data_IF_487046466067
#
_entry.id   IF_487046466067
#
_cell.length_a   1.000
_cell.length_b   1.000
_cell.length_c   1.000
_cell.angle_alpha   90.00
_cell.angle_beta   90.00
_cell.angle_gamma   90.00
#
_symmetry.space_group_name_H-M   'P 1'
#
loop_
_entity.id
_entity.type
_entity.pdbx_description
1 polymer ?
#
# COMPACT_ATOMS: atom_id res chain seq x y z
N UNK A 1 -27.98 -24.38 -0.69
CA UNK A 1 -27.08 -24.65 -1.63
C UNK A 1 -26.26 -23.57 -0.84
N UNK A 2 -25.04 -23.57 0.04
CA UNK A 2 -24.44 -23.24 0.57
C UNK A 2 -23.15 -22.84 -0.25
N UNK A 3 -23.77 -20.64 -0.53
CA UNK A 3 -22.06 -20.59 -1.73
C UNK A 3 -20.94 -21.12 -0.90
N UNK A 4 -19.82 -21.76 -1.67
CA UNK A 4 -18.48 -21.48 -1.21
C UNK A 4 -17.95 -19.98 -0.54
N UNK A 5 -18.10 -19.45 0.44
CA UNK A 5 -17.20 -18.70 0.55
C UNK A 5 -15.86 -18.46 -0.19
N UNK A 6 -15.22 -17.80 -0.69
CA UNK A 6 -14.29 -17.62 -1.15
C UNK A 6 -13.06 -17.54 -0.44
N UNK A 7 -12.02 -18.46 0.21
CA UNK A 7 -11.13 -18.25 0.82
C UNK A 7 -10.46 -16.75 0.89
N UNK A 8 -10.21 -16.23 -0.11
CA UNK A 8 -9.82 -15.11 -0.62
C UNK A 8 -11.07 -13.91 0.28
N UNK A 9 -11.90 -14.09 0.23
CA UNK A 9 -12.49 -12.98 1.27
C UNK A 9 -12.26 -12.99 2.67
N UNK A 10 -11.72 -14.31 3.58
CA UNK A 10 -11.45 -14.14 4.77
C UNK A 10 -10.30 -13.15 4.99
N UNK A 11 -9.20 -13.11 4.18
CA UNK A 11 -8.21 -12.17 3.92
C UNK A 11 -8.53 -10.81 3.95
N UNK A 12 -9.24 -10.10 3.68
CA UNK A 12 -9.69 -8.86 3.43
C UNK A 12 -10.69 -8.34 4.53
N UNK A 13 -10.39 -7.18 5.03
CA UNK A 13 -11.40 -6.69 5.99
C UNK A 13 -11.53 -5.00 6.02
N UNK A 14 -12.48 -4.37 5.85
CA UNK A 14 -12.62 -2.63 6.39
C UNK A 14 -12.96 -2.41 7.19
N UNK A 15 -12.38 -1.43 7.68
CA UNK A 15 -11.93 -0.27 8.64
C UNK A 15 -12.87 0.98 8.47
N UNK A 16 -14.01 1.26 8.82
CA UNK A 16 -14.67 2.48 8.23
C UNK A 16 -14.54 3.08 9.34
N UNK A 17 -14.42 3.03 10.54
CA UNK A 17 -14.44 3.92 11.67
C UNK A 17 -13.29 3.43 12.60
N UNK A 18 -13.07 4.37 13.41
CA UNK A 18 -12.25 4.29 15.13
C UNK A 18 -12.72 3.44 15.85
N UNK A 19 -12.85 2.05 16.35
CA UNK A 19 -13.26 1.58 17.60
C UNK A 19 -12.86 1.83 18.71
N UNK A 20 -11.55 2.09 18.34
CA UNK A 20 -10.75 2.29 20.17
C UNK A 20 -9.70 1.57 20.60
N UNK A 21 -9.74 0.48 20.04
CA UNK A 21 -9.00 -0.75 19.99
C UNK A 21 -7.03 -0.32 19.08
N UNK A 22 -6.21 -1.04 19.82
CA UNK A 22 -4.44 -0.73 20.24
C UNK A 22 -4.29 -0.56 18.57
N UNK A 23 -5.24 -1.72 18.55
CA UNK A 23 -4.64 -2.05 16.59
C UNK A 23 -5.11 -1.05 15.19
N UNK A 24 -6.49 -0.83 15.71
CA UNK A 24 -7.00 0.53 14.57
C UNK A 24 -6.12 1.63 15.16
N UNK A 25 -5.82 1.93 16.05
CA UNK A 25 -5.02 3.50 16.39
C UNK A 25 -3.71 2.94 15.53
N UNK A 26 -2.49 1.92 15.95
CA UNK A 26 -1.90 1.55 15.04
C UNK A 26 -2.23 1.65 13.59
N UNK A 27 -2.43 1.60 13.15
CA UNK A 27 -3.18 1.42 11.46
C UNK A 27 -3.45 2.71 11.66
N UNK A 28 -4.17 3.53 12.00
CA UNK A 28 -3.87 5.04 11.49
C UNK A 28 -2.85 5.59 11.81
N UNK A 29 -2.28 5.16 12.94
CA UNK A 29 -0.53 6.42 12.68
C UNK A 29 -0.06 5.67 11.93
N UNK A 30 -0.03 4.62 11.54
CA UNK A 30 1.44 4.16 10.49
C UNK A 30 1.00 4.57 9.41
N UNK A 31 -0.71 4.88 8.74
CA UNK A 31 -1.26 5.63 7.66
C UNK A 31 -0.69 6.88 7.43
N UNK A 32 -0.85 7.66 8.28
CA UNK A 32 -1.16 9.19 8.75
C UNK A 32 0.42 9.41 8.22
N UNK A 33 1.73 8.71 8.79
CA UNK A 33 3.09 9.06 8.62
C UNK A 33 3.25 8.03 7.00
N UNK A 34 2.64 7.17 6.75
CA UNK A 34 2.89 6.86 4.90
C UNK A 34 1.87 8.08 3.80
N UNK A 35 0.49 8.76 4.17
CA UNK A 35 0.46 10.07 4.22
C UNK A 35 1.46 11.23 3.91
N UNK A 36 2.09 11.52 5.33
CA UNK A 36 3.79 12.62 5.13
C UNK A 36 4.33 12.11 3.69
N UNK A 37 4.79 10.65 3.59
CA UNK A 37 5.97 10.09 2.55
C UNK A 37 4.86 10.58 0.72
N UNK A 38 3.75 10.66 1.04
CA UNK A 38 3.10 10.60 -0.30
C UNK A 38 3.27 12.59 -0.82
N UNK A 39 3.40 13.44 0.42
CA UNK A 39 3.19 14.59 0.13
C UNK A 39 4.89 15.21 -0.06
N UNK A 40 5.57 13.89 0.52
CA UNK A 40 7.36 14.11 -0.19
C UNK A 40 7.14 14.10 -2.04
N UNK A 41 6.43 13.61 -2.62
CA UNK A 41 6.41 13.37 -3.64
C UNK A 41 5.76 14.66 -4.96
N UNK A 42 6.87 14.90 -5.61
CA UNK A 42 6.85 16.01 -6.44
C UNK A 42 5.56 15.60 -7.51
N UNK A 43 4.28 16.68 -7.39
CA UNK A 43 3.13 16.29 -8.26
C UNK A 43 3.66 16.33 -9.51
N UNK A 44 2.53 15.77 -10.73
CA UNK A 44 2.45 15.74 -11.92
C UNK A 44 1.20 15.23 -12.06
N UNK A 45 1.05 15.61 -13.91
CA UNK A 45 -0.24 15.67 -14.22
C UNK A 45 -0.11 14.20 -14.92
N UNK A 46 0.38 13.03 -14.71
CA UNK A 46 -0.17 11.92 -15.00
C UNK A 46 0.55 10.72 -13.86
N UNK A 47 0.22 11.10 -12.83
CA UNK A 47 1.47 9.78 -12.09
C UNK A 47 0.75 10.53 -10.83
N UNK A 48 -0.10 9.48 -9.80
CA UNK A 48 -0.52 9.95 -8.10
C UNK A 48 0.87 9.96 -7.32
N UNK A 49 0.98 10.58 -6.48
CA UNK A 49 1.61 10.58 -5.55
C UNK A 49 1.17 10.24 -4.21
N UNK A 50 1.85 8.99 -4.64
CA UNK A 50 1.58 7.68 -3.21
C UNK A 50 2.84 8.03 -2.65
N UNK A 51 2.52 7.42 -1.09
CA UNK A 51 3.36 7.18 -0.14
C UNK A 51 3.04 5.65 0.76
N UNK A 52 4.50 5.20 1.09
CA UNK A 52 3.91 3.74 1.55
C UNK A 52 5.24 3.49 2.70
N UNK A 53 4.85 2.72 4.04
CA UNK A 53 5.37 2.28 5.01
C UNK A 53 5.44 0.89 5.08
N UNK A 54 6.96 0.44 5.39
CA UNK A 54 7.34 -0.92 5.56
C UNK A 54 7.71 -1.31 6.96
N UNK A 55 7.07 -1.90 7.57
CA UNK A 55 6.51 -2.10 9.38
C UNK A 55 6.76 -3.39 9.43
N UNK A 56 7.75 -3.48 11.23
CA UNK A 56 7.55 -5.23 11.08
C UNK A 56 7.48 -5.14 13.09
N UNK A 57 6.39 -5.34 13.51
CA UNK A 57 6.17 -5.56 14.53
C UNK A 57 5.44 -3.72 14.65
N UNK A 58 6.04 -3.05 15.56
CA UNK A 58 6.33 -1.63 15.53
C UNK A 58 7.42 -1.19 15.12
N UNK A 59 8.61 -1.57 14.85
CA UNK A 59 9.03 -0.83 14.08
C UNK A 59 9.29 -0.49 12.28
N UNK A 60 9.13 1.02 11.67
CA UNK A 60 9.35 1.15 10.90
C UNK A 60 10.79 0.82 10.18
N UNK A 61 11.01 0.28 9.25
CA UNK A 61 11.93 -0.46 8.48
C UNK A 61 12.40 -0.07 7.15
N UNK A 62 11.63 0.95 6.53
CA UNK A 62 12.01 1.94 5.71
C UNK A 62 10.20 2.31 5.07
N UNK A 63 10.72 3.55 4.52
CA UNK A 63 9.47 4.11 3.88
C UNK A 63 9.79 4.69 2.41
N UNK A 64 8.97 5.14 2.02
CA UNK A 64 8.91 5.12 0.58
C UNK A 64 7.43 6.48 -0.11
N UNK A 65 8.08 6.93 -1.36
CA UNK A 65 6.89 7.56 -1.78
C UNK A 65 7.35 7.49 -3.25
N UNK A 66 6.25 8.25 -4.21
CA UNK A 66 6.44 8.13 -5.76
C UNK A 66 7.52 8.54 -5.97
N UNK A 67 8.28 8.39 -7.31
CA UNK A 67 9.26 8.75 -7.92
C UNK A 67 10.29 9.18 -7.20
N UNK A 68 10.57 8.28 -5.87
CA UNK A 68 11.66 8.63 -4.66
C UNK A 68 13.08 8.20 -5.09
N UNK A 69 13.08 7.12 -6.00
CA UNK A 69 14.31 6.41 -6.60
C UNK A 69 13.84 6.19 -8.28
N UNK A 70 15.48 6.31 -8.35
CA UNK A 70 14.79 6.79 -10.42
C UNK A 70 14.55 6.03 -10.98
N UNK A 71 14.10 5.97 -11.90
CA UNK A 71 13.51 4.87 -13.24
C UNK A 71 12.02 4.74 -12.90
N UNK A 72 11.14 5.84 -12.71
CA UNK A 72 9.65 5.77 -12.54
C UNK A 72 9.39 5.08 -11.09
N UNK A 73 9.83 5.01 -10.52
CA UNK A 73 9.37 4.02 -9.46
C UNK A 73 8.21 4.17 -8.50
N UNK A 74 7.69 3.46 -7.98
CA UNK A 74 6.04 3.38 -7.03
C UNK A 74 6.59 3.64 -5.87
N UNK A 75 5.76 4.05 -4.91
CA UNK A 75 6.25 4.21 -2.83
C UNK A 75 6.22 2.71 -3.32
N UNK A 76 5.94 1.93 -2.92
CA UNK A 76 5.88 0.73 -2.89
C UNK A 76 7.56 -0.28 -2.80
N UNK A 77 7.75 0.04 -3.74
CA UNK A 77 8.65 -0.41 -4.88
C UNK A 77 10.01 0.49 -4.35
N UNK A 78 10.13 1.81 -3.94
CA UNK A 78 11.43 2.16 -2.75
C UNK A 78 11.28 2.13 -1.94
N UNK A 79 9.98 1.46 -1.20
CA UNK A 79 10.07 0.87 0.60
C UNK A 79 11.04 -0.17 0.63
N UNK A 80 10.51 -0.89 -0.29
CA UNK A 80 10.84 -2.37 -0.38
C UNK A 80 12.63 -2.92 -0.98
N UNK A 81 12.62 -1.85 -1.87
CA UNK A 81 14.13 -1.55 -2.21
C UNK A 81 15.23 -1.51 -1.39
N UNK A 82 14.45 -0.40 -0.86
CA UNK A 82 15.50 0.35 0.90
C UNK A 82 15.64 -0.50 1.63
N UNK A 83 14.64 -0.91 2.20
CA UNK A 83 14.68 -2.26 2.90
C UNK A 83 15.90 -2.98 2.67
N UNK A 84 15.65 -3.77 1.58
CA UNK A 84 16.58 -5.07 1.10
C UNK A 84 17.99 -4.51 1.22
N UNK A 85 18.40 -3.44 0.54
CA UNK A 85 19.48 -2.41 0.84
C UNK A 85 19.86 -2.01 1.76
N UNK A 86 19.11 -2.59 2.76
CA UNK A 86 19.54 -2.12 4.32
C UNK A 86 19.61 -3.39 5.19
N UNK A 87 20.60 -2.83 6.55
CA UNK A 87 20.91 -3.96 7.50
C UNK A 87 19.84 -4.75 8.16
N UNK A 88 18.24 -3.97 7.73
CA UNK A 88 17.42 -4.54 8.16
C UNK A 88 16.80 -5.50 7.38
N UNK A 89 17.34 -5.87 6.07
CA UNK A 89 16.78 -6.61 4.78
C UNK A 89 15.84 -8.20 5.44
N UNK A 90 16.32 -8.68 6.06
CA UNK A 90 15.22 -10.24 6.70
C UNK A 90 14.42 -9.70 7.48
N UNK A 91 13.90 -8.37 7.82
CA UNK A 91 12.78 -7.90 8.76
C UNK A 91 11.63 -7.63 7.48
N UNK A 92 11.81 -7.55 6.34
CA UNK A 92 11.01 -7.49 5.06
C UNK A 92 10.28 -8.80 4.94
N UNK A 93 10.66 -9.87 5.26
CA UNK A 93 9.62 -10.88 5.34
C UNK A 93 8.85 -11.22 6.39
N UNK A 94 7.37 -11.10 6.10
CA UNK A 94 6.56 -11.14 7.45
C UNK A 94 6.38 -10.18 7.83
N UNK A 95 6.87 -8.55 7.10
CA UNK A 95 6.39 -7.54 7.62
C UNK A 95 5.00 -6.88 7.12
N UNK A 96 4.89 -6.16 7.44
CA UNK A 96 3.59 -5.07 6.75
C UNK A 96 3.99 -3.75 6.14
N UNK A 97 3.29 -4.07 5.26
CA UNK A 97 3.25 -2.16 4.26
C UNK A 97 1.85 -1.56 4.42
N UNK A 98 2.05 -0.75 4.57
CA UNK A 98 1.27 1.01 4.80
C UNK A 98 1.05 1.32 3.66
N UNK A 99 0.22 1.35 2.55
CA UNK A 99 -0.05 2.45 1.58
C UNK A 99 -0.92 2.96 1.17
N UNK A 100 -0.88 4.17 1.05
CA UNK A 100 -2.44 5.55 0.74
C UNK A 100 -3.01 5.39 -0.45
N UNK A 101 -2.33 4.52 -1.48
CA UNK A 101 -3.29 3.89 -2.43
C UNK A 101 -3.22 2.38 -2.89
N UNK A 102 -3.75 1.83 -3.98
CA UNK A 102 -4.04 0.32 -3.65
C UNK A 102 -2.53 -0.07 -4.50
N UNK A 103 -1.57 -1.07 -4.36
CA UNK A 103 -0.34 -1.68 -5.01
C UNK A 103 -1.02 -1.92 -6.32
N UNK A 104 -0.71 -1.31 -7.65
CA UNK A 104 -0.62 -1.93 -8.97
C UNK A 104 -0.42 -2.98 -8.98
N UNK A 105 -1.19 -3.52 -9.89
CA UNK A 105 -1.25 -4.74 -10.56
C UNK A 105 -0.79 -4.82 -12.05
N UNK A 106 -0.41 -3.97 -12.85
CA UNK A 106 -0.23 -3.96 -13.50
C UNK A 106 0.70 -2.46 -13.95
N UNK A 107 1.74 -2.17 -14.68
CA UNK A 107 2.28 -1.06 -15.62
C UNK A 107 2.58 -0.99 -16.92
N UNK A 108 2.41 -0.22 -16.95
CA UNK A 108 2.47 0.57 -18.65
C UNK A 108 3.86 0.95 -18.74
N UNK A 109 4.79 1.07 -17.63
CA UNK A 109 6.64 1.66 -17.90
C UNK A 109 6.86 -0.02 -18.10
N UNK A 110 6.18 -1.39 -18.38
CA UNK A 110 7.48 -2.51 -18.58
C UNK A 110 7.51 -3.05 -16.93
N UNK A 111 7.82 -2.47 -15.91
CA UNK A 111 8.36 -2.49 -14.93
C UNK A 111 7.62 -3.40 -13.87
N UNK A 112 7.64 -4.52 -13.06
CA UNK A 112 7.42 -4.79 -12.20
C UNK A 112 6.27 -4.68 -11.10
N UNK A 113 5.13 -4.82 -11.48
CA UNK A 113 3.54 -4.52 -10.77
C UNK A 113 4.22 -4.29 -8.70
N UNK A 114 3.51 -3.41 -8.21
CA UNK A 114 3.74 -3.39 -6.78
C UNK A 114 3.27 -4.28 -6.26
N UNK A 115 2.03 -4.99 -6.49
CA UNK A 115 1.22 -6.44 -6.01
C UNK A 115 2.73 -7.82 -6.15
N UNK A 116 3.20 -7.37 -7.45
CA UNK A 116 4.34 -8.50 -7.45
C UNK A 116 5.55 -8.31 -6.82
N UNK A 117 5.82 -6.97 -6.23
CA UNK A 117 6.92 -6.95 -5.48
C UNK A 117 6.63 -7.18 -4.00
N UNK A 118 5.55 -6.94 -3.92
CA UNK A 118 5.08 -7.83 -2.59
C UNK A 118 5.23 -8.55 -1.97
N UNK A 119 4.65 -9.77 -3.37
CA UNK A 119 4.49 -10.98 -2.79
C UNK A 119 5.72 -11.45 -3.08
N UNK A 120 6.50 -11.05 -3.97
CA UNK A 120 7.76 -11.97 -4.00
C UNK A 120 8.83 -11.37 -3.02
N UNK A 121 8.59 -10.35 -1.95
CA UNK A 121 8.93 -9.70 -0.84
C UNK A 121 8.91 -10.91 0.47
N UNK A 122 7.78 -11.47 0.61
CA UNK A 122 7.33 -12.42 1.45
C UNK A 122 6.38 -11.35 2.47
N UNK A 123 5.99 -9.98 2.50
CA UNK A 123 5.37 -9.17 3.11
C UNK A 123 3.60 -10.34 3.57
N UNK A 124 3.40 -10.22 4.74
CA UNK A 124 2.21 -10.89 5.14
C UNK A 124 0.94 -10.04 5.36
N UNK A 125 0.58 -8.84 5.20
CA UNK A 125 0.09 -7.85 5.50
C UNK A 125 -0.05 -6.43 4.44
N UNK A 126 -0.64 -6.40 3.74
CA UNK A 126 -1.00 -5.14 3.06
C UNK A 126 -2.28 -3.79 3.62
N UNK A 127 -1.59 -2.44 4.33
CA UNK A 127 -2.64 -1.65 4.50
C UNK A 127 -3.03 -0.75 3.58
N UNK A 128 -4.05 -0.84 3.21
CA UNK A 128 -4.55 0.75 1.90
C UNK A 128 -5.68 1.77 2.33
N UNK A 129 -5.01 2.88 2.49
CA UNK A 129 -5.78 3.82 2.60
C UNK A 129 -6.96 3.63 1.63
N UNK A 130 -6.89 3.76 0.41
CA UNK A 130 -7.61 4.21 -0.87
C UNK A 130 -7.55 2.99 -1.94
N UNK A 131 -8.56 2.34 -2.31
CA UNK A 131 -8.51 1.66 -3.47
C UNK A 131 -8.19 2.36 -4.80
N UNK A 132 -7.47 1.81 -5.94
CA UNK A 132 -6.88 3.04 -6.82
C UNK A 132 -8.15 3.18 -8.06
N UNK A 133 -9.05 4.38 -8.20
CA UNK A 133 -9.94 4.85 -8.41
C UNK A 133 -10.27 3.85 -10.18
N UNK A 134 -11.36 3.10 -10.62
CA UNK A 134 -11.55 2.71 -11.89
C UNK A 134 -11.63 3.77 -12.91
N UNK A 135 -11.54 4.96 -12.94
CA UNK A 135 -11.35 6.33 -14.02
C UNK A 135 -9.77 6.34 -14.52
N UNK A 136 -8.99 5.89 -13.60
CA UNK A 136 -7.57 5.96 -13.86
C UNK A 136 -6.93 4.48 -14.50
N UNK A 137 -7.41 3.52 -13.20
CA UNK A 137 -6.88 2.22 -14.32
C UNK A 137 -7.87 0.98 -13.60
N UNK A 138 -8.18 -0.54 -14.42
CA UNK A 138 -9.13 -1.27 -14.07
C UNK A 138 -7.97 -2.39 -12.79
N UNK A 139 -7.40 -1.66 -11.52
CA UNK A 139 -6.77 -2.01 -10.64
C UNK A 139 -7.16 -3.43 -10.46
N UNK A 140 -6.77 -4.27 -10.46
CA UNK A 140 -6.53 -5.64 -9.35
C UNK A 140 -5.66 -6.10 -8.42
N UNK A 141 -4.93 -5.19 -8.07
CA UNK A 141 -3.92 -4.97 -6.59
C UNK A 141 -4.30 -6.35 -5.51
N UNK A 142 -5.31 -5.21 -4.79
CA UNK A 142 -6.14 -6.17 -3.50
C UNK A 142 -6.03 -7.85 -4.15
N UNK A 143 -6.73 -8.10 -5.28
CA UNK A 143 -7.26 -9.14 -6.04
C UNK A 143 -6.13 -9.98 -5.57
N UNK A 144 -5.15 -9.95 -6.61
CA UNK A 144 -3.68 -10.14 -6.37
C UNK A 144 -3.12 -10.55 -5.12
N UNK A 145 -2.93 -10.05 -4.14
CA UNK A 145 -2.58 -10.06 -2.86
C UNK A 145 -3.38 -11.03 -2.29
N UNK A 146 -4.26 -10.74 -2.43
CA UNK A 146 -5.37 -11.99 -1.94
C UNK A 146 -4.94 -13.23 -2.04
N UNK A 147 -5.29 -13.38 -3.57
CA UNK A 147 -4.83 -14.53 -4.23
C UNK A 147 -3.08 -15.90 -3.85
N UNK A 148 -2.82 -14.77 -3.70
CA UNK A 148 -1.58 -15.22 -2.99
C UNK A 148 -1.13 -15.19 -1.70
N UNK A 149 -2.52 -15.23 -0.62
CA UNK A 149 -2.61 -14.96 0.71
C UNK A 149 -1.86 -14.05 1.61
N UNK A 150 -2.03 -12.80 0.86
CA UNK A 150 -1.34 -11.63 1.49
C UNK A 150 -2.88 -11.32 2.18
N UNK A 151 -2.87 -11.39 3.31
CA UNK A 151 -3.81 -10.26 3.95
C UNK A 151 -3.90 -8.21 3.87
N UNK A 152 -5.37 -8.07 3.51
CA UNK A 152 -5.36 -6.41 3.06
C UNK A 152 -6.47 -6.08 3.88
N UNK A 153 -6.13 -5.04 4.76
CA UNK A 153 -7.06 -3.80 5.13
C UNK A 153 -7.13 -2.94 4.58
N UNK A 154 -8.10 -2.38 4.55
CA UNK A 154 -8.87 -1.50 3.75
C UNK A 154 -8.77 -0.43 5.01
N UNK A 155 -8.12 0.82 4.91
CA UNK A 155 -8.62 1.93 6.12
C UNK A 155 -9.36 2.84 5.47
N UNK A 156 -10.25 2.73 5.29
CA UNK A 156 -11.36 3.11 4.52
C UNK A 156 -11.77 4.93 5.68
N UNK A 157 -11.78 4.54 6.51
CA UNK A 157 -11.85 5.83 7.64
C UNK A 157 -10.91 7.17 7.50
N UNK A 158 -9.45 6.91 6.43
CA UNK A 158 -8.44 7.54 5.88
C UNK A 158 -8.45 7.80 4.25
N UNK A 159 -9.74 7.48 4.07
CA UNK A 159 -9.97 7.74 1.95
C UNK A 159 -9.37 8.80 1.62
N UNK A 160 -9.98 9.95 2.11
CA UNK A 160 -9.91 11.49 1.90
C UNK A 160 -8.57 12.05 2.01
N UNK A 161 -7.95 11.68 3.42
CA UNK A 161 -6.52 12.23 3.22
C UNK A 161 -5.71 11.40 2.67
N UNK A 162 -5.76 10.37 2.55
CA UNK A 162 -5.30 9.58 1.37
C UNK A 162 -4.99 9.82 0.01
N UNK A 163 -6.44 10.69 -0.33
CA UNK A 163 -6.45 11.14 -1.50
C UNK A 163 -5.84 12.90 -1.77
N UNK A 164 -6.34 13.66 -0.60
CA UNK A 164 -5.46 15.01 -0.38
C UNK A 164 -4.36 15.27 -1.46
N UNK A 165 -3.04 13.85 -1.44
CA UNK A 165 -1.77 14.47 -2.07
C UNK A 165 -1.80 14.59 -3.41
N UNK A 166 -2.80 14.09 -4.34
CA UNK A 166 -3.66 13.58 -5.49
C UNK A 166 -4.59 15.22 -5.92
N UNK A 167 -5.24 16.04 -5.42
CA UNK A 167 -6.44 16.96 -5.35
C UNK A 167 -5.82 17.36 -7.15
N UNK A 168 -4.42 17.75 -7.10
CA UNK A 168 -4.04 18.11 -8.75
C UNK A 168 -4.38 17.31 -9.75
N UNK A 169 -4.63 16.33 -9.74
CA UNK A 169 -5.05 15.24 -10.54
C UNK A 169 -6.96 14.72 -10.50
N UNK A 170 -7.42 15.18 -9.46
CA UNK A 170 -8.57 15.08 -9.16
C UNK A 170 -9.60 16.03 -9.71
N UNK A 171 -8.96 17.20 -9.93
CA UNK A 171 -9.93 18.54 -10.07
C UNK A 171 -9.90 18.23 -11.55
#
# INVERSE_FOLDING_TARGET
>A
MSSPTSPALANYQVISHDDGSEEVEAHIEFMELAIQQAQLARPTQSAFNVGSLLVNGRQIIATGFSRELPGNTHAAQCAIAKAKSSHQARMVQGAVLYSTMEPCSFRLSGNVPCSSHIIGAGIRQVVIGVKEPATFSDCQGVTRLLEAGVEVIHLKLLEEECLRPNIHLLS
#
